data_IF_331861743663
#
_entry.id   IF_331861743663
#
_cell.length_a   1.000
_cell.length_b   1.000
_cell.length_c   1.000
_cell.angle_alpha   90.00
_cell.angle_beta   90.00
_cell.angle_gamma   90.00
#
_symmetry.space_group_name_H-M   'P 1'
#
loop_
_entity.id
_entity.type
_entity.pdbx_description
1 polymer ?
#
# COMPACT_ATOMS: atom_id res chain seq x y z
N UNK A 1 -5.16 9.31 22.80
CA UNK A 1 -4.51 9.44 21.57
C UNK A 1 -4.18 7.83 20.92
N UNK A 2 -4.96 7.61 19.82
CA UNK A 2 -5.52 6.33 19.63
C UNK A 2 -3.70 5.71 18.71
N UNK A 3 -3.27 4.34 18.13
CA UNK A 3 -2.33 3.76 17.46
C UNK A 3 -2.08 4.84 16.42
N UNK A 4 -3.10 5.06 15.63
CA UNK A 4 -2.90 6.05 14.40
C UNK A 4 -2.19 7.32 15.04
N UNK A 5 -2.99 8.03 15.71
CA UNK A 5 -2.84 9.18 15.90
C UNK A 5 -1.02 9.35 16.56
N UNK A 6 -0.71 8.35 17.31
CA UNK A 6 0.46 8.18 17.91
C UNK A 6 1.65 7.96 16.63
N UNK A 7 1.41 7.21 15.75
CA UNK A 7 2.16 6.82 14.48
C UNK A 7 2.49 8.27 13.75
N UNK A 8 1.41 8.87 13.52
CA UNK A 8 1.25 10.25 13.03
C UNK A 8 2.43 11.43 13.64
N UNK A 9 2.35 11.54 14.94
CA UNK A 9 3.47 12.13 15.49
C UNK A 9 4.70 11.77 15.60
N UNK A 10 4.77 10.43 15.67
CA UNK A 10 6.05 9.37 15.63
C UNK A 10 6.26 10.41 13.44
N UNK A 11 5.78 10.49 12.72
CA UNK A 11 5.96 10.41 11.47
C UNK A 11 6.64 12.07 11.62
N UNK A 12 5.51 12.84 11.93
CA UNK A 12 5.91 13.96 12.15
C UNK A 12 7.56 14.52 12.66
N UNK A 13 7.80 14.09 13.63
CA UNK A 13 9.13 13.77 14.39
C UNK A 13 10.35 13.54 13.22
N UNK A 14 9.98 12.43 13.10
CA UNK A 14 10.84 11.59 12.24
C UNK A 14 11.31 12.49 10.70
N UNK A 15 10.17 13.26 10.16
CA UNK A 15 10.36 14.03 9.12
C UNK A 15 11.14 14.92 9.21
N UNK A 16 11.62 15.54 10.33
CA UNK A 16 12.49 16.95 10.42
C UNK A 16 13.23 16.35 10.29
N UNK A 17 14.36 15.27 10.46
CA UNK A 17 15.30 14.32 9.99
C UNK A 17 15.63 13.61 8.52
N UNK A 18 14.71 13.12 7.69
CA UNK A 18 14.39 12.53 6.83
C UNK A 18 15.42 13.04 5.40
N UNK A 19 16.14 12.26 5.05
CA UNK A 19 16.92 12.78 3.33
C UNK A 19 15.84 12.64 1.82
N UNK A 20 15.84 14.05 2.00
CA UNK A 20 14.78 14.17 0.69
C UNK A 20 15.05 13.86 -0.18
N UNK A 21 14.54 13.60 -1.33
CA UNK A 21 14.46 12.53 -2.76
C UNK A 21 14.54 11.28 -2.35
N UNK A 22 14.08 10.87 -1.23
CA UNK A 22 14.02 8.95 -0.96
C UNK A 22 12.54 8.76 -1.93
N UNK A 23 12.94 7.10 -0.98
CA UNK A 23 11.42 6.48 -1.90
C UNK A 23 10.66 6.56 -0.51
N UNK A 24 9.25 6.68 -0.67
CA UNK A 24 7.72 6.22 0.45
C UNK A 24 7.76 5.13 0.11
N UNK A 25 6.81 4.43 0.80
CA UNK A 25 6.05 3.84 0.71
C UNK A 25 4.96 4.08 1.65
N UNK A 26 3.97 4.59 1.29
CA UNK A 26 2.56 4.85 1.56
C UNK A 26 1.16 3.74 1.59
N UNK A 27 0.55 4.15 2.69
CA UNK A 27 -1.18 2.94 2.51
C UNK A 27 -1.19 2.54 3.81
N UNK A 28 -1.69 1.31 3.78
CA UNK A 28 -2.31 1.02 5.24
C UNK A 28 -1.05 -0.02 6.19
N UNK A 29 -2.17 -1.55 6.30
CA UNK A 29 -1.74 -2.20 6.92
C UNK A 29 -0.91 -3.32 6.33
N UNK A 30 -1.02 -3.52 5.38
CA UNK A 30 -0.13 -3.75 4.05
C UNK A 30 1.24 -3.37 3.88
N UNK A 31 1.10 -2.15 3.93
CA UNK A 31 2.41 -1.24 3.83
C UNK A 31 3.08 -1.43 5.00
N UNK A 32 2.52 -0.81 6.26
CA UNK A 32 3.31 -1.05 7.19
C UNK A 32 3.74 -2.05 7.61
N UNK A 33 3.55 -3.15 7.49
CA UNK A 33 3.64 -4.02 7.71
C UNK A 33 5.10 -5.15 6.76
N UNK A 34 4.97 -4.21 5.82
CA UNK A 34 6.51 -4.89 4.72
C UNK A 34 7.59 -4.43 5.41
N UNK A 35 8.49 -5.69 5.64
CA UNK A 35 9.84 -5.01 6.55
C UNK A 35 10.59 -4.89 5.69
N UNK A 36 10.57 -3.85 4.44
CA UNK A 36 11.63 -3.64 3.81
C UNK A 36 12.78 -2.95 3.84
N UNK A 37 13.00 -2.02 4.91
CA UNK A 37 14.10 -1.50 5.45
C UNK A 37 15.49 -3.03 6.21
N UNK A 38 14.39 -4.04 6.86
CA UNK A 38 15.38 -5.30 7.06
C UNK A 38 15.61 -5.97 5.67
N UNK A 39 14.92 -6.18 4.76
CA UNK A 39 14.95 -6.53 3.48
C UNK A 39 16.51 -5.78 2.65
N UNK A 40 16.20 -4.58 2.93
CA UNK A 40 17.53 -3.91 1.81
C UNK A 40 18.64 -4.16 2.34
N UNK A 41 18.65 -4.17 3.83
CA UNK A 41 20.10 -4.21 5.02
C UNK A 41 20.26 -5.87 4.45
N UNK A 42 19.56 -7.26 4.23
CA UNK A 42 20.21 -8.28 4.10
C UNK A 42 20.63 -8.37 2.80
N UNK A 43 20.02 -7.53 1.90
CA UNK A 43 20.59 -7.44 0.75
C UNK A 43 21.89 -6.49 0.03
N UNK A 44 22.52 -6.09 1.30
CA UNK A 44 23.06 -5.01 1.04
C UNK A 44 23.22 -3.79 0.25
N UNK A 45 21.59 -3.31 0.14
CA UNK A 45 20.75 -2.57 -0.40
C UNK A 45 21.46 -0.77 0.35
N UNK A 46 22.01 -0.33 -0.85
CA UNK A 46 21.86 1.54 -0.19
C UNK A 46 20.85 2.52 -0.25
N UNK A 47 19.98 1.72 -1.06
CA UNK A 47 18.49 2.76 -1.21
C UNK A 47 17.49 3.09 -0.08
N UNK A 48 17.03 4.43 0.30
CA UNK A 48 16.65 4.85 1.62
C UNK A 48 15.41 4.71 0.99
N UNK A 49 14.23 4.21 1.93
CA UNK A 49 12.96 4.20 1.45
C UNK A 49 12.32 4.50 3.42
N UNK A 50 11.56 5.10 3.13
CA UNK A 50 10.47 5.53 4.74
C UNK A 50 9.60 4.87 4.15
N UNK A 51 9.10 3.84 4.89
CA UNK A 51 7.52 3.27 5.27
C UNK A 51 6.99 3.90 5.75
N UNK A 52 5.83 4.89 5.16
CA UNK A 52 4.77 5.30 6.35
C UNK A 52 3.39 4.95 6.18
N UNK A 53 3.44 3.71 5.85
CA UNK A 53 2.52 2.57 6.19
C UNK A 53 1.50 3.05 7.76
N UNK A 54 0.48 3.27 7.21
CA UNK A 54 -0.64 3.06 8.69
C UNK A 54 -1.47 2.10 8.87
N UNK A 55 -1.66 1.38 9.61
CA UNK A 55 -3.06 -0.22 10.20
C UNK A 55 -4.08 0.34 9.97
N UNK A 56 -4.68 0.26 9.27
CA UNK A 56 -6.21 0.36 9.17
C UNK A 56 -6.66 1.32 8.64
N UNK A 57 -5.71 2.55 7.83
CA UNK A 57 -5.81 3.45 7.40
C UNK A 57 -6.86 3.19 5.81
N UNK A 58 -7.80 4.08 5.60
CA UNK A 58 -8.51 4.20 4.99
C UNK A 58 -8.23 5.19 3.44
N UNK A 59 -8.94 5.67 2.62
CA UNK A 59 -8.21 6.73 1.82
C UNK A 59 -8.42 8.26 2.28
N UNK A 60 -9.64 8.42 2.99
CA UNK A 60 -9.85 9.44 3.51
C UNK A 60 -9.04 9.85 4.21
N UNK A 61 -8.41 8.89 5.56
CA UNK A 61 -7.00 8.85 6.51
C UNK A 61 -6.09 9.52 5.84
N UNK A 62 -5.48 8.53 4.22
CA UNK A 62 -4.33 8.98 4.26
C UNK A 62 -4.61 10.56 3.20
N UNK A 63 -5.47 10.79 2.69
CA UNK A 63 -5.84 12.11 2.72
C UNK A 63 -5.41 13.42 3.29
N UNK A 64 -6.34 13.23 4.59
CA UNK A 64 -5.88 14.56 5.85
C UNK A 64 -4.64 14.23 6.47
N UNK A 65 -3.75 13.07 6.59
CA UNK A 65 -2.43 13.11 6.67
C UNK A 65 -1.59 12.61 5.30
N UNK A 66 -1.50 13.66 4.40
CA UNK A 66 -0.88 13.14 3.09
C UNK A 66 0.62 14.02 3.44
N UNK A 67 0.65 15.17 3.90
CA UNK A 67 1.65 15.76 4.48
C UNK A 67 2.72 15.15 5.22
N UNK A 68 2.39 14.52 6.03
CA UNK A 68 3.00 14.01 7.12
C UNK A 68 3.57 12.34 6.75
N UNK A 69 2.66 11.73 5.54
CA UNK A 69 2.63 10.69 5.07
C UNK A 69 3.63 10.54 3.71
N UNK A 70 3.78 11.70 3.10
CA UNK A 70 4.75 11.70 1.75
C UNK A 70 4.85 12.84 1.62
N UNK A 71 3.83 14.00 1.72
CA UNK A 71 4.88 15.24 1.19
C UNK A 71 6.39 15.99 1.78
N UNK A 72 6.14 15.87 3.58
CA UNK A 72 7.00 16.60 3.44
C UNK A 72 8.47 15.58 3.59
N UNK A 73 7.70 14.41 2.94
CA UNK A 73 9.77 13.59 2.80
C UNK A 73 10.46 13.85 1.36
N UNK A 74 9.38 14.92 0.63
CA UNK A 74 9.54 15.44 -0.72
C UNK A 74 10.65 13.86 -1.45
N UNK A 75 9.53 12.75 -1.60
CA UNK A 75 10.19 11.61 -2.25
C UNK A 75 10.43 12.06 -3.87
N UNK A 76 11.41 11.17 -4.46
CA UNK A 76 11.52 11.27 -5.33
C UNK A 76 10.43 10.16 -6.51
N UNK A 77 10.37 9.07 -5.80
CA UNK A 77 9.78 8.19 -5.83
C UNK A 77 8.10 7.67 -4.83
N UNK A 78 6.93 7.45 -4.70
CA UNK A 78 5.98 6.96 -3.97
C UNK A 78 5.27 5.49 -4.45
N UNK A 79 5.72 4.55 -3.51
CA UNK A 79 4.92 3.42 -3.70
C UNK A 79 3.40 3.41 -2.78
N UNK A 80 2.44 3.09 -3.66
CA UNK A 80 1.16 3.56 -3.03
C UNK A 80 0.36 2.34 -2.97
N UNK A 81 -0.29 1.96 -1.79
CA UNK A 81 -0.76 0.65 -1.47
C UNK A 81 -1.95 1.12 -0.42
N UNK A 82 -3.03 1.36 -1.00
CA UNK A 82 -4.27 2.10 -0.29
C UNK A 82 -6.14 1.93 -0.87
N UNK A 83 -6.59 1.97 0.02
CA UNK A 83 -8.18 1.28 -0.30
C UNK A 83 -8.28 0.37 -0.07
N UNK A 84 -7.51 -0.82 0.08
CA UNK A 84 -8.27 -2.31 0.74
C UNK A 84 -9.11 -2.57 2.01
N UNK A 85 -9.31 -1.37 2.85
CA UNK A 85 -10.05 -0.93 3.94
C UNK A 85 -11.24 -0.27 3.72
N UNK A 86 -11.17 0.38 2.84
CA UNK A 86 -12.52 1.01 2.40
C UNK A 86 -13.46 -0.07 1.60
N UNK A 87 -12.52 -0.90 0.94
CA UNK A 87 -13.14 -2.15 -0.11
C UNK A 87 -14.01 -3.14 1.42
N UNK A 88 -13.69 -3.47 2.43
CA UNK A 88 -14.55 -4.15 3.58
C UNK A 88 -15.92 -3.33 3.99
N UNK A 89 -15.92 -2.08 3.43
CA UNK A 89 -17.21 -1.34 4.07
C UNK A 89 -18.55 -2.19 2.59
N UNK A 90 -19.51 -2.29 2.76
CA UNK A 90 -20.52 -3.33 1.96
C UNK A 90 -21.37 -1.80 1.25
N UNK A 91 -21.25 -0.55 2.18
CA UNK A 91 -22.00 0.50 2.08
C UNK A 91 -21.40 1.54 1.11
N UNK A 92 -20.14 1.20 0.48
CA UNK A 92 -19.09 2.09 -0.12
C UNK A 92 -18.80 1.29 -1.08
N UNK A 93 -18.99 2.34 -2.36
CA UNK A 93 -18.92 1.67 -3.78
C UNK A 93 -16.83 1.91 -4.22
N UNK A 94 -17.03 1.07 -5.00
CA UNK A 94 -15.17 1.54 -5.46
C UNK A 94 -15.30 2.53 -5.97
N UNK A 95 -16.24 3.44 -6.72
CA UNK A 95 -15.72 4.62 -7.22
C UNK A 95 -15.73 5.87 -6.72
N UNK A 96 -16.55 5.49 -5.40
CA UNK A 96 -16.31 6.64 -4.25
C UNK A 96 -14.83 6.42 -4.14
N UNK A 97 -14.42 5.25 -3.88
CA UNK A 97 -12.98 4.80 -2.77
C UNK A 97 -11.91 5.61 -4.16
N UNK A 98 -12.21 5.51 -5.06
CA UNK A 98 -11.67 5.36 -7.05
C UNK A 98 -11.16 7.55 -6.56
N UNK A 99 -12.15 7.97 -6.13
CA UNK A 99 -12.52 9.28 -5.95
C UNK A 99 -11.54 9.97 -5.39
N UNK A 100 -11.75 9.29 -3.76
CA UNK A 100 -10.62 9.83 -2.85
C UNK A 100 -8.45 9.27 -3.18
N UNK A 101 -9.00 8.06 -4.23
CA UNK A 101 -7.64 7.75 -4.25
C UNK A 101 -6.97 8.83 -5.38
N UNK A 102 -8.22 9.39 -6.36
CA UNK A 102 -7.69 10.23 -7.76
C UNK A 102 -7.35 11.45 -7.10
N UNK A 103 -7.87 12.29 -6.00
CA UNK A 103 -7.39 13.43 -5.31
C UNK A 103 -6.40 13.15 -4.36
N UNK A 104 -5.80 12.27 -3.79
CA UNK A 104 -4.26 11.71 -3.30
C UNK A 104 -3.43 11.73 -4.53
N UNK A 105 -3.49 11.26 -5.22
CA UNK A 105 -2.91 11.36 -6.65
C UNK A 105 -2.59 13.10 -6.89
N UNK A 106 -3.71 13.95 -6.78
CA UNK A 106 -3.94 15.20 -7.90
C UNK A 106 -2.93 15.98 -6.72
N UNK A 107 -3.13 15.68 -5.37
CA UNK A 107 -2.23 16.63 -4.24
C UNK A 107 -0.91 16.44 -4.13
N UNK A 108 -0.91 15.22 -4.46
CA UNK A 108 0.65 14.51 -4.55
C UNK A 108 1.79 15.51 -6.22
N UNK A 109 0.98 15.14 -7.26
CA UNK A 109 1.54 15.73 -8.47
C UNK A 109 1.46 17.21 -8.60
N UNK A 110 0.39 17.84 -7.80
CA UNK A 110 0.82 19.71 -7.66
C UNK A 110 1.98 19.78 -6.79
N UNK A 111 2.02 19.08 -5.78
CA UNK A 111 3.02 19.41 -4.58
C UNK A 111 4.53 19.01 -4.98
N UNK A 112 4.29 18.21 -5.62
CA UNK A 112 5.47 17.29 -5.98
C UNK A 112 5.86 17.26 -7.42
N UNK A 113 6.50 18.30 -8.25
CA UNK A 113 5.96 17.84 -9.90
C UNK A 113 7.71 17.12 -10.07
N UNK A 114 7.08 16.13 -11.20
CA UNK A 114 8.05 15.43 -11.46
C UNK A 114 8.49 14.08 -10.41
N UNK A 115 7.69 14.09 -9.64
CA UNK A 115 7.71 12.68 -8.39
C UNK A 115 6.89 11.64 -9.61
N UNK A 116 7.66 10.17 -9.11
CA UNK A 116 6.58 9.36 -9.96
C UNK A 116 6.16 8.77 -8.63
N UNK A 117 5.11 8.16 -8.96
CA UNK A 117 4.04 7.53 -8.34
C UNK A 117 3.96 5.83 -8.79
N UNK A 118 4.20 4.67 -8.19
CA UNK A 118 3.68 3.54 -8.37
C UNK A 118 2.36 2.84 -7.60
N UNK A 119 1.45 3.02 -8.35
CA UNK A 119 -0.01 2.64 -7.48
C UNK A 119 0.20 1.10 -7.85
N UNK A 120 0.52 0.20 -6.79
CA UNK A 120 0.45 -1.37 -5.95
C UNK A 120 -1.10 -1.68 -6.14
N UNK A 121 -0.86 -3.28 -7.26
CA UNK A 121 -2.45 -3.75 -7.11
C UNK A 121 -2.28 -3.88 -5.68
N UNK A 122 -3.82 -4.12 -5.52
CA UNK A 122 -4.05 -4.67 -3.84
C UNK A 122 -3.48 -6.47 -3.55
N UNK A 123 -3.58 -6.77 -2.73
CA UNK A 123 -3.12 -8.18 -2.44
C UNK A 123 -4.09 -9.28 -2.56
N UNK A 124 -4.02 -9.91 -2.96
CA UNK A 124 -5.70 -10.91 -2.86
C UNK A 124 -5.42 -11.27 -1.31
N UNK A 125 -6.35 -12.21 -1.07
CA UNK A 125 -6.89 -12.70 0.32
C UNK A 125 -7.51 -13.89 0.19
N UNK A 126 -7.11 -14.69 0.79
CA UNK A 126 -7.30 -16.16 1.57
C UNK A 126 -9.04 -16.39 2.42
N UNK A 127 -10.06 -16.50 2.15
CA UNK A 127 -11.14 -16.52 2.52
C UNK A 127 -10.96 -18.14 3.40
N UNK A 128 -10.80 -19.49 3.04
CA UNK A 128 -10.80 -20.42 3.74
C UNK A 128 -9.52 -20.68 4.81
N UNK A 129 -8.58 -19.91 4.42
CA UNK A 129 -7.59 -19.78 5.51
C UNK A 129 -7.72 -18.53 6.47
N UNK A 130 -9.20 -17.99 6.39
CA UNK A 130 -9.26 -16.43 7.31
C UNK A 130 -9.09 -17.81 8.68
N UNK A 131 -8.58 -16.36 9.65
CA UNK A 131 -9.40 -16.67 11.38
C UNK A 131 -11.03 -15.90 11.57
N UNK A 132 -11.63 -17.17 12.36
CA UNK A 132 -12.91 -16.54 12.29
C UNK A 132 -13.50 -15.56 12.46
N UNK A 133 -12.92 -14.77 13.37
CA UNK A 133 -13.19 -13.20 13.20
C UNK A 133 -12.95 -12.38 12.15
N UNK A 134 -12.19 -12.49 11.15
CA UNK A 134 -11.89 -12.00 9.60
C UNK A 134 -12.38 -12.19 9.25
N UNK A 135 -13.36 -13.42 8.58
CA UNK A 135 -14.53 -13.93 7.42
C UNK A 135 -15.45 -12.59 7.82
N UNK A 136 -16.48 -11.70 8.73
CA UNK A 136 -17.48 -11.04 7.90
C UNK A 136 -16.44 -9.94 6.93
N UNK A 137 -15.18 -9.45 7.78
CA UNK A 137 -14.94 -8.83 6.30
C UNK A 137 -14.40 -9.13 5.56
N UNK A 138 -14.21 -10.11 5.23
CA UNK A 138 -13.43 -10.91 3.83
C UNK A 138 -14.53 -11.43 3.37
N UNK A 139 -15.97 -11.85 3.09
CA UNK A 139 -17.46 -12.29 2.41
C UNK A 139 -17.44 -10.56 2.12
N UNK A 140 -17.15 -9.53 2.35
CA UNK A 140 -16.80 -8.18 2.04
C UNK A 140 -16.30 -7.88 0.56
N UNK A 141 -15.23 -7.85 1.54
CA UNK A 141 -13.66 -7.50 0.40
C UNK A 141 -13.27 -8.91 0.06
N UNK A 142 -13.63 -9.28 -1.05
CA UNK A 142 -13.61 -10.81 -1.79
C UNK A 142 -12.36 -10.28 -3.05
N UNK A 143 -11.70 -11.50 -3.56
CA UNK A 143 -10.97 -11.30 -4.66
C UNK A 143 -11.56 -10.91 -5.75
N UNK A 144 -12.92 -11.03 -6.05
CA UNK A 144 -13.29 -11.09 -6.83
C UNK A 144 -13.90 -8.84 -6.86
N UNK A 145 -13.67 -8.35 -5.60
CA UNK A 145 -14.45 -6.69 -5.49
C UNK A 145 -12.92 -6.29 -5.26
N UNK A 146 -11.50 -7.10 -5.10
CA UNK A 146 -10.35 -6.41 -4.84
C UNK A 146 -9.84 -6.56 -6.79
N UNK A 147 -10.11 -7.75 -7.22
CA UNK A 147 -9.66 -7.30 -9.09
C UNK A 147 -10.17 -6.36 -9.23
N UNK A 148 -11.84 -6.14 -9.45
CA UNK A 148 -12.45 -5.27 -9.97
C UNK A 148 -11.46 -3.83 -9.70
N UNK A 149 -12.07 -3.78 -8.13
CA UNK A 149 -10.63 -2.29 -7.48
C UNK A 149 -8.98 -2.20 -8.25
N UNK A 150 -9.15 -2.77 -8.64
CA UNK A 150 -7.11 -3.02 -9.38
C UNK A 150 -7.47 -2.34 -10.65
N UNK A 151 -8.50 -3.13 -11.21
CA UNK A 151 -8.88 -2.32 -12.69
C UNK A 151 -9.01 -0.92 -12.80
N UNK A 152 -9.56 -0.44 -11.77
CA UNK A 152 -9.82 1.08 -11.41
C UNK A 152 -8.77 1.74 -11.10
N UNK A 153 -8.07 1.10 -10.38
CA UNK A 153 -6.50 1.76 -9.79
C UNK A 153 -5.67 1.75 -11.24
N UNK A 154 -5.50 0.89 -11.62
CA UNK A 154 -5.14 1.14 -13.13
C UNK A 154 -5.25 2.25 -13.96
N UNK A 155 -6.88 2.15 -14.41
CA UNK A 155 -6.99 3.43 -15.34
C UNK A 155 -6.80 4.44 -14.64
N UNK A 156 -6.64 4.63 -13.00
CA UNK A 156 -6.23 5.74 -12.11
C UNK A 156 -4.78 6.04 -12.78
N UNK A 157 -3.82 5.05 -12.57
CA UNK A 157 -2.22 5.42 -13.16
C UNK A 157 -2.16 5.96 -13.98
N UNK A 158 -3.00 5.41 -15.31
CA UNK A 158 -3.32 5.67 -16.91
C UNK A 158 -3.45 7.29 -17.26
N UNK A 159 -4.93 7.68 -16.47
CA UNK A 159 -5.38 9.12 -16.14
C UNK A 159 -4.24 9.96 -15.99
N UNK A 160 -3.35 9.55 -14.28
CA UNK A 160 -2.06 10.68 -13.85
C UNK A 160 -0.66 10.29 -14.87
N UNK A 161 -0.96 9.81 -15.70
CA UNK A 161 0.73 9.44 -16.63
C UNK A 161 1.73 8.75 -15.23
N UNK A 162 0.87 7.97 -14.28
CA UNK A 162 1.92 6.99 -13.74
C UNK A 162 2.13 5.65 -13.87
N UNK A 163 2.31 5.42 -12.81
CA UNK A 163 2.76 3.24 -13.00
C UNK A 163 1.71 2.48 -11.77
N UNK A 164 0.85 1.90 -13.15
CA UNK A 164 0.54 0.63 -11.97
C UNK A 164 0.96 -0.35 -11.97
N UNK A 165 1.36 -1.14 -11.03
CA UNK A 165 2.56 -2.36 -10.50
C UNK A 165 1.64 -3.80 -10.08
N UNK A 166 1.42 -4.88 -10.98
CA UNK A 166 1.14 -5.86 -9.97
C UNK A 166 1.97 -6.78 -10.16
N UNK A 167 2.96 -6.72 -8.57
CA UNK A 167 3.90 -7.51 -7.79
C UNK A 167 3.03 -8.96 -7.41
N UNK A 168 2.08 -9.35 -7.42
CA UNK A 168 1.32 -10.26 -6.34
C UNK A 168 1.30 -11.75 -7.05
N UNK A 169 1.85 -12.01 -8.14
CA UNK A 169 1.99 -12.69 -8.77
C UNK A 169 2.89 -14.20 -7.75
N UNK A 170 3.67 -14.10 -7.31
CA UNK A 170 4.63 -15.07 -6.15
C UNK A 170 3.74 -14.98 -4.69
N UNK A 171 2.40 -14.43 -4.69
CA UNK A 171 1.68 -14.66 -3.65
C UNK A 171 0.93 -15.85 -4.45
N UNK A 172 0.25 -15.31 -5.02
CA UNK A 172 -1.00 -16.17 -5.58
C UNK A 172 -0.45 -17.62 -5.65
N UNK A 173 -2.35 -18.46 -5.30
CA UNK A 173 -1.95 -20.08 -5.14
C UNK A 173 -3.04 -20.15 -6.76
N UNK A 174 -3.13 -21.17 -6.96
CA UNK A 174 -3.24 -21.68 -8.48
C UNK A 174 -5.02 -21.15 -8.81
N UNK A 175 -5.24 -20.76 -7.65
CA UNK A 175 -6.86 -19.85 -7.51
C UNK A 175 -7.23 -18.92 -7.11
N UNK A 176 -5.78 -18.11 -7.66
CA UNK A 176 -5.49 -16.67 -7.05
C UNK A 176 -6.11 -16.42 -5.74
N UNK A 177 -6.27 -16.94 -5.05
CA UNK A 177 -5.97 -16.70 -4.05
C UNK A 177 -4.47 -16.68 -2.36
N UNK A 178 -4.65 -15.64 -2.20
CA UNK A 178 -3.48 -15.38 -1.40
C UNK A 178 -2.70 -16.95 -0.64
N UNK A 179 -1.62 -17.20 -0.87
CA UNK A 179 -1.22 -18.15 -0.51
C UNK A 179 -1.26 -18.77 1.19
N UNK A 180 -1.60 -20.44 1.70
CA UNK A 180 -1.94 -20.36 2.82
C UNK A 180 -0.76 -20.26 3.97
N UNK A 181 0.32 -20.49 3.65
CA UNK A 181 1.30 -20.28 4.09
C UNK A 181 1.87 -18.77 4.55
N UNK A 182 1.71 -18.17 3.37
CA UNK A 182 1.90 -16.78 3.47
C UNK A 182 0.92 -15.37 4.14
N UNK A 183 -0.45 -16.45 4.77
CA UNK A 183 -1.28 -15.46 5.21
C UNK A 183 -1.01 -15.82 6.77
N UNK A 184 -1.06 -14.77 7.66
CA UNK A 184 -1.31 -14.61 9.04
C UNK A 184 -2.69 -15.18 9.32
N UNK A 185 -3.78 -14.41 8.65
CA UNK A 185 -5.62 -14.19 9.51
C UNK A 185 -6.08 -14.48 8.07
N UNK A 186 -5.85 -14.58 7.02
CA UNK A 186 -6.43 -14.32 5.57
C UNK A 186 -6.08 -13.22 4.73
N UNK A 187 -5.57 -12.43 5.44
CA UNK A 187 -5.29 -11.10 4.79
C UNK A 187 -4.13 -10.61 5.04
N UNK A 188 -3.60 -10.22 5.78
CA UNK A 188 -2.38 -9.89 6.28
C UNK A 188 -1.30 -10.56 5.89
N UNK A 189 0.11 -10.24 5.07
CA UNK A 189 0.80 -10.87 4.82
C UNK A 189 1.93 -11.37 5.77
N UNK A 190 2.50 -12.84 5.65
CA UNK A 190 4.12 -13.01 6.33
C UNK A 190 5.28 -12.66 6.09
N UNK A 191 6.36 -12.32 6.63
CA UNK A 191 7.89 -11.87 6.27
C UNK A 191 7.54 -12.54 5.03
N UNK A 192 8.01 -13.88 4.83
CA UNK A 192 8.22 -15.35 3.99
C UNK A 192 7.20 -14.65 2.70
N UNK A 193 6.06 -14.29 2.64
CA UNK A 193 5.16 -13.44 0.95
C UNK A 193 5.73 -12.17 1.32
N UNK A 194 6.06 -11.33 2.21
CA UNK A 194 6.65 -10.03 1.24
C UNK A 194 8.34 -10.67 0.65
N UNK A 195 8.94 -11.24 1.36
CA UNK A 195 10.40 -11.65 0.36
C UNK A 195 10.21 -12.61 -0.71
N UNK A 196 9.16 -13.47 -1.02
CA UNK A 196 8.66 -13.98 -2.43
C UNK A 196 8.45 -12.51 -3.43
N UNK A 197 7.93 -11.49 -2.97
CA UNK A 197 7.68 -9.98 -4.24
C UNK A 197 8.78 -9.03 -3.81
N UNK A 198 9.78 -9.25 -3.13
CA UNK A 198 10.69 -7.77 -2.72
C UNK A 198 11.27 -7.99 -3.83
N UNK A 199 11.95 -9.14 -4.48
CA UNK A 199 12.93 -8.72 -6.11
C UNK A 199 11.81 -8.08 -7.17
N UNK A 200 10.68 -8.38 -6.99
CA UNK A 200 9.89 -7.69 -8.09
C UNK A 200 9.10 -6.21 -7.91
N UNK A 201 9.40 -6.04 -6.19
CA UNK A 201 9.03 -4.37 -6.21
C UNK A 201 10.49 -3.69 -6.20
N UNK A 202 11.79 -4.13 -6.18
CA UNK A 202 12.82 -3.19 -6.27
C UNK A 202 13.32 -3.35 -7.45
N UNK A 203 12.82 -3.90 -8.89
CA UNK A 203 12.68 -3.83 -9.95
C UNK A 203 12.41 -1.94 -10.12
N UNK A 204 11.31 -1.77 -9.71
CA UNK A 204 10.79 -0.62 -9.57
C UNK A 204 11.48 0.70 -8.85
N UNK A 205 11.84 0.29 -7.71
CA UNK A 205 12.73 1.01 -7.17
C UNK A 205 14.14 1.28 -7.37
N UNK A 206 14.80 0.36 -8.48
CA UNK A 206 15.95 1.31 -8.44
C UNK A 206 15.63 1.39 -9.95
N UNK A 207 14.55 1.88 -10.81
CA UNK A 207 14.12 2.48 -11.98
C UNK A 207 14.56 4.05 -11.83
#
# INVERSE_FOLDING_TARGET
MTDKEKKIERYKEENKSVEKGCVVFAGSSLMEMFPINKLLSEHGESTVIYNRGIGGFVTEELLENLDTCVLDLMPSKVFINIGTNDLSRADLPISQVMERYDEILDKIEKTLPGVRIYLMAYYPINYEAAAEEMKPCLAIRTNGKINAANAEVEKLAQKHHQRFIDVNNALKDEQGRLKAEYTIEGMHIKEQGYRAIYNDVMKYVRE
#
